data_IF_163640365585
#
_entry.id   IF_163640365585
#
_cell.length_a   1.000
_cell.length_b   1.000
_cell.length_c   1.000
_cell.angle_alpha   90.00
_cell.angle_beta   90.00
_cell.angle_gamma   90.00
#
_symmetry.space_group_name_H-M   'P 1'
#
loop_
_entity.id
_entity.type
_entity.pdbx_description
1 polymer ?
#
# COMPACT_ATOMS: atom_id res chain seq x y z
N UNK A 1 -4.35 2.38 4.73
CA UNK A 1 -3.68 3.09 3.90
C UNK A 1 -3.95 3.30 2.10
N UNK A 2 -4.72 1.69 2.16
CA UNK A 2 -4.98 1.46 0.77
C UNK A 2 -6.10 2.21 0.13
N UNK A 3 -6.56 3.05 0.75
CA UNK A 3 -7.62 4.13 0.36
C UNK A 3 -7.48 5.24 -1.15
N UNK A 4 -5.92 5.46 -0.73
CA UNK A 4 -5.80 6.79 -1.42
C UNK A 4 -5.14 6.47 -2.94
N UNK A 5 -6.15 6.12 -3.61
CA UNK A 5 -6.23 5.75 -5.52
C UNK A 5 -5.67 7.43 -6.32
N UNK A 6 -4.73 6.92 -7.75
CA UNK A 6 -4.30 7.78 -8.28
C UNK A 6 -6.04 8.42 -8.79
N UNK A 7 -5.93 9.98 -9.03
CA UNK A 7 -7.30 10.64 -9.91
C UNK A 7 -8.32 10.90 -8.87
N UNK A 8 -8.14 10.13 -7.45
CA UNK A 8 -9.70 10.56 -6.58
C UNK A 8 -8.85 11.49 -5.35
N UNK A 9 -9.82 12.19 -4.98
CA UNK A 9 -9.58 13.23 -3.87
C UNK A 9 -9.77 12.45 -2.52
N UNK A 10 -9.19 12.87 -1.21
CA UNK A 10 -9.83 12.42 -0.28
C UNK A 10 -9.24 13.42 0.72
N UNK A 11 -9.62 12.89 2.01
CA UNK A 11 -9.52 13.89 3.60
C UNK A 11 -8.95 13.02 3.88
N UNK A 12 -8.04 13.43 5.12
CA UNK A 12 -7.76 12.35 6.09
C UNK A 12 -7.59 13.66 7.29
N UNK A 13 -8.22 13.33 8.30
CA UNK A 13 -8.30 13.63 9.61
C UNK A 13 -6.88 13.26 10.49
N UNK A 14 -6.63 14.41 10.68
CA UNK A 14 -5.19 14.92 11.23
C UNK A 14 -5.41 15.02 12.96
N UNK A 15 -4.42 14.14 13.71
CA UNK A 15 -5.07 14.76 15.41
C UNK A 15 -4.57 15.67 15.60
N UNK A 16 -2.87 16.25 14.89
CA UNK A 16 -2.22 17.12 14.89
C UNK A 16 -1.45 17.57 14.00
N UNK A 17 -0.53 18.56 14.06
CA UNK A 17 0.49 19.09 13.05
C UNK A 17 1.38 18.22 12.98
N UNK A 18 1.71 17.36 13.62
CA UNK A 18 3.04 16.67 14.01
C UNK A 18 2.34 15.49 12.60
N UNK A 19 1.39 14.57 12.69
CA UNK A 19 0.71 13.51 11.81
C UNK A 19 0.50 13.81 10.59
N UNK A 20 0.12 15.02 10.45
CA UNK A 20 0.01 15.80 9.05
C UNK A 20 1.40 15.67 8.33
N UNK A 21 2.36 16.25 8.42
CA UNK A 21 3.72 16.20 8.32
C UNK A 21 4.02 15.16 8.30
N UNK A 22 4.08 13.90 8.88
CA UNK A 22 4.34 12.73 8.29
C UNK A 22 3.13 11.96 7.48
N UNK A 23 2.19 12.39 7.37
CA UNK A 23 1.65 12.07 5.90
C UNK A 23 1.81 12.34 4.65
N UNK A 24 2.32 13.57 4.88
CA UNK A 24 2.70 14.69 3.94
C UNK A 24 4.29 13.84 3.10
N UNK A 25 5.18 13.60 4.02
CA UNK A 25 5.98 12.82 4.01
C UNK A 25 6.41 11.40 3.36
N UNK A 26 5.60 10.71 3.95
CA UNK A 26 5.17 9.10 3.87
C UNK A 26 4.37 9.50 2.44
N UNK A 27 3.85 10.36 1.62
CA UNK A 27 3.02 10.40 0.44
C UNK A 27 4.35 10.63 -0.70
N UNK A 28 5.43 11.40 -0.32
CA UNK A 28 6.51 11.94 -0.80
C UNK A 28 7.50 10.50 -1.26
N UNK A 29 8.07 10.00 -0.15
CA UNK A 29 8.74 8.39 -0.41
C UNK A 29 8.23 7.25 -1.14
N UNK A 30 6.67 7.58 -0.94
CA UNK A 30 6.01 6.52 -1.91
C UNK A 30 5.60 6.82 -3.69
N UNK A 31 6.57 8.33 -4.11
CA UNK A 31 6.71 8.72 -5.03
C UNK A 31 5.45 9.06 -5.49
N UNK A 32 4.32 9.25 -5.19
CA UNK A 32 2.79 9.29 -5.07
C UNK A 32 3.08 10.66 -5.94
N UNK A 33 2.63 11.40 -7.32
CA UNK A 33 3.20 12.56 -7.81
C UNK A 33 1.49 13.14 -7.53
N UNK A 34 1.35 13.90 -6.24
CA UNK A 34 0.33 14.36 -6.10
C UNK A 34 -0.44 15.57 -6.70
N UNK A 35 -1.50 16.42 -7.68
CA UNK A 35 -1.52 17.43 -7.81
C UNK A 35 -1.58 18.67 -6.83
N UNK A 36 -2.13 18.33 -5.49
CA UNK A 36 -2.53 18.82 -5.03
C UNK A 36 -2.84 18.54 -3.35
N UNK A 37 -1.90 18.95 -2.24
CA UNK A 37 -2.42 18.89 -1.08
C UNK A 37 -3.15 20.21 -0.39
N UNK A 38 -4.02 20.01 0.44
CA UNK A 38 -4.49 21.30 0.91
C UNK A 38 -4.39 21.01 2.50
N UNK A 39 -4.22 21.79 3.29
CA UNK A 39 -4.30 22.32 5.08
C UNK A 39 -5.99 22.67 4.87
N UNK A 40 -6.45 22.02 5.96
CA UNK A 40 -7.78 22.94 6.75
C UNK A 40 -7.60 22.52 7.66
N UNK A 41 -7.99 23.97 7.89
CA UNK A 41 -8.31 24.02 10.06
C UNK A 41 -9.38 24.63 10.40
N UNK A 42 -9.47 24.28 11.32
CA UNK A 42 -10.79 24.83 12.47
C UNK A 42 -11.75 25.26 11.38
N UNK A 43 -12.23 24.55 10.26
CA UNK A 43 -13.28 24.60 9.16
C UNK A 43 -14.78 25.21 10.14
N UNK A 44 -15.47 26.26 9.79
CA UNK A 44 -16.47 27.00 9.84
C UNK A 44 -16.44 27.34 11.41
N UNK A 45 -15.47 27.78 11.65
CA UNK A 45 -15.32 28.71 12.59
C UNK A 45 -14.86 30.11 11.98
N UNK A 46 -15.02 31.33 12.82
CA UNK A 46 -13.88 32.60 12.53
C UNK A 46 -13.03 32.50 12.04
N UNK A 47 -12.24 31.39 12.41
CA UNK A 47 -10.23 31.25 12.22
C UNK A 47 -10.37 30.00 11.38
N UNK A 48 -11.11 29.91 10.26
CA UNK A 48 -11.16 28.78 9.36
C UNK A 48 -10.33 29.12 8.74
N UNK A 49 -9.04 27.97 8.24
CA UNK A 49 -7.57 28.38 7.23
C UNK A 49 -7.82 27.11 6.24
N UNK A 50 -7.79 27.70 5.18
CA UNK A 50 -8.04 26.83 4.16
C UNK A 50 -6.40 27.00 2.91
N UNK A 51 -5.77 26.18 3.34
CA UNK A 51 -4.29 26.71 2.04
C UNK A 51 -3.75 25.50 1.21
N UNK A 52 -3.09 25.79 -0.07
CA UNK A 52 -2.10 25.16 -0.52
C UNK A 52 -1.00 24.89 0.31
N UNK A 53 -0.81 23.42 0.67
CA UNK A 53 0.75 23.03 0.73
C UNK A 53 1.25 22.45 0.02
N UNK A 54 2.52 23.31 0.65
CA UNK A 54 4.19 23.06 -0.28
C UNK A 54 4.81 22.83 0.66
N UNK A 55 6.16 22.03 0.16
CA UNK A 55 7.64 22.12 1.20
C UNK A 55 7.66 23.62 1.73
N UNK A 56 7.83 24.67 1.35
CA UNK A 56 7.89 26.07 1.62
C UNK A 56 7.38 26.30 2.74
N UNK A 57 5.55 26.34 2.32
CA UNK A 57 4.98 26.52 3.78
C UNK A 57 4.61 25.30 4.23
N UNK A 58 5.33 24.20 4.22
CA UNK A 58 5.02 23.46 5.93
C UNK A 58 6.18 23.63 6.61
N UNK A 59 7.39 24.25 6.09
CA UNK A 59 8.32 24.65 7.28
C UNK A 59 8.53 25.10 7.61
N UNK A 60 7.80 27.01 7.15
CA UNK A 60 6.70 27.62 7.60
C UNK A 60 5.87 27.83 8.58
N UNK A 61 4.90 26.58 8.28
CA UNK A 61 3.65 26.23 9.30
C UNK A 61 4.50 25.45 10.79
N UNK A 62 5.86 25.04 10.45
CA UNK A 62 6.68 24.09 11.63
C UNK A 62 7.33 25.27 12.51
N UNK A 63 7.75 26.43 12.04
CA UNK A 63 8.15 27.59 12.74
C UNK A 63 7.04 28.13 13.50
N UNK A 64 5.93 28.44 13.50
CA UNK A 64 5.11 29.28 13.39
C UNK A 64 4.43 28.72 15.11
N UNK A 65 4.59 27.69 15.59
CA UNK A 65 4.17 27.45 16.91
C UNK A 65 2.49 27.28 16.88
N UNK A 66 1.71 27.53 15.94
CA UNK A 66 0.59 27.71 15.58
C UNK A 66 -0.32 26.69 16.12
N UNK A 67 -1.37 26.61 16.88
CA UNK A 67 -2.32 25.86 17.22
C UNK A 67 -3.09 25.65 15.67
N UNK A 68 -2.68 24.72 14.97
CA UNK A 68 -4.00 24.35 14.02
C UNK A 68 -5.06 23.06 13.85
N UNK A 69 -5.26 23.00 15.13
CA UNK A 69 -6.21 21.82 15.10
C UNK A 69 -7.53 22.31 15.38
N UNK A 70 -8.83 21.90 15.28
CA UNK A 70 -8.92 20.41 14.39
C UNK A 70 -8.28 20.41 12.90
N UNK A 71 -7.69 19.61 12.70
CA UNK A 71 -6.47 20.26 11.36
C UNK A 71 -7.22 18.54 10.32
N UNK A 72 -7.55 18.81 8.94
CA UNK A 72 -7.90 18.16 7.99
C UNK A 72 -6.52 18.25 6.73
N UNK A 73 -6.63 17.27 6.22
CA UNK A 73 -5.37 16.89 4.98
C UNK A 73 -6.41 16.59 3.42
N UNK A 74 -6.73 17.72 2.89
CA UNK A 74 -7.32 17.18 1.02
C UNK A 74 -6.01 16.63 0.38
N UNK A 75 -6.04 15.84 -0.21
CA UNK A 75 -5.01 14.92 -1.19
C UNK A 75 -6.32 14.95 -2.61
N UNK A 76 -5.37 15.53 -3.56
CA UNK A 76 -5.87 15.43 -4.86
C UNK A 76 -4.63 14.69 -5.34
N UNK A 77 -4.50 13.59 -6.29
CA UNK A 77 -3.54 12.52 -6.81
C UNK A 77 -3.51 12.97 -8.23
N UNK A 78 -2.57 13.30 -8.96
CA UNK A 78 -2.42 13.50 -9.84
C UNK A 78 -2.96 11.99 -11.06
N UNK A 79 -3.76 12.33 -12.10
CA UNK A 79 -3.98 11.12 -12.74
C UNK A 79 -3.05 9.96 -13.57
N UNK A 80 -1.81 11.01 -14.16
CA UNK A 80 -0.62 10.29 -14.88
C UNK A 80 0.44 9.76 -13.57
N UNK A 81 0.45 9.60 -12.46
CA UNK A 81 1.01 8.28 -11.84
C UNK A 81 1.10 7.47 -12.22
N UNK A 82 1.99 6.39 -11.90
CA UNK A 82 1.93 5.28 -12.65
C UNK A 82 1.09 4.21 -11.83
N UNK A 83 -0.15 4.20 -12.88
CA UNK A 83 -1.03 3.13 -11.96
C UNK A 83 -0.50 1.71 -12.07
N UNK A 84 -0.88 1.36 -10.59
CA UNK A 84 -0.72 -0.16 -10.25
C UNK A 84 -2.17 -0.20 -11.28
N UNK A 85 -2.49 -1.31 -12.19
CA UNK A 85 -3.50 -2.08 -12.81
C UNK A 85 -4.41 -2.29 -11.82
N UNK A 86 -5.78 -2.10 -12.23
CA UNK A 86 -6.38 -2.52 -11.41
C UNK A 86 -6.86 -3.74 -11.64
N UNK A 87 -6.19 -4.98 -12.61
CA UNK A 87 -6.42 -6.40 -12.87
C UNK A 87 -5.29 -6.76 -12.65
N UNK A 88 -5.54 -8.38 -12.32
CA UNK A 88 -4.25 -9.26 -12.30
C UNK A 88 -3.15 -8.96 -13.41
N UNK A 89 -1.95 -9.24 -12.99
CA UNK A 89 -0.88 -9.45 -13.91
C UNK A 89 -0.13 -8.15 -14.31
N UNK A 90 0.13 -8.28 -12.95
CA UNK A 90 1.27 -6.51 -12.54
C UNK A 90 2.50 -6.74 -13.58
N UNK A 91 2.87 -6.19 -14.33
CA UNK A 91 4.25 -5.87 -14.89
C UNK A 91 5.76 -6.84 -14.15
N UNK A 92 6.25 -7.40 -14.76
CA UNK A 92 7.43 -8.16 -13.98
C UNK A 92 8.48 -6.95 -12.91
N UNK A 93 8.49 -5.94 -13.55
CA UNK A 93 9.34 -4.69 -13.33
C UNK A 93 8.79 -3.99 -11.44
N UNK A 94 7.59 -4.65 -11.51
CA UNK A 94 7.20 -3.58 -9.73
C UNK A 94 7.30 -4.61 -8.96
N UNK A 95 7.88 -6.24 -8.97
CA UNK A 95 8.22 -6.57 -8.11
C UNK A 95 9.87 -6.71 -8.15
N UNK A 96 10.28 -7.15 -6.74
CA UNK A 96 11.77 -7.38 -6.17
C UNK A 96 11.59 -8.91 -6.65
N UNK A 97 12.73 -9.54 -7.60
CA UNK A 97 13.25 -10.79 -7.25
C UNK A 97 14.67 -11.41 -7.87
N UNK A 98 14.97 -12.27 -7.70
CA UNK A 98 16.30 -12.68 -8.13
C UNK A 98 16.28 -13.25 -9.98
N UNK A 99 15.03 -12.59 -10.51
CA UNK A 99 15.15 -13.37 -11.76
C UNK A 99 14.22 -14.14 -12.26
N UNK A 100 14.09 -15.33 -11.29
CA UNK A 100 13.09 -16.33 -10.84
C UNK A 100 11.47 -15.94 -10.52
N UNK A 101 10.64 -15.21 -11.36
CA UNK A 101 9.80 -14.64 -10.82
C UNK A 101 8.86 -15.40 -12.13
N UNK A 102 7.24 -15.93 -11.61
CA UNK A 102 6.08 -15.96 -12.24
C UNK A 102 5.54 -14.90 -13.39
N UNK A 103 6.02 -15.55 -14.78
CA UNK A 103 5.68 -14.34 -15.76
C UNK A 103 4.60 -13.31 -15.19
N UNK A 104 4.37 -12.29 -16.04
CA UNK A 104 2.85 -11.34 -15.81
C UNK A 104 1.62 -12.23 -16.36
N UNK A 105 2.20 -13.03 -17.65
CA UNK A 105 0.79 -13.06 -18.11
C UNK A 105 0.41 -14.90 -17.30
N UNK A 106 1.28 -15.66 -16.92
CA UNK A 106 0.99 -16.74 -16.13
C UNK A 106 0.64 -16.40 -14.51
N UNK A 107 1.04 -14.73 -14.20
CA UNK A 107 0.29 -14.41 -12.75
C UNK A 107 -1.04 -14.16 -13.23
N UNK A 108 -1.65 -13.53 -14.58
CA UNK A 108 -2.43 -12.69 -14.77
C UNK A 108 -3.74 -14.47 -15.33
N UNK A 109 -3.61 -15.15 -15.78
CA UNK A 109 -4.26 -16.81 -15.78
C UNK A 109 -3.94 -16.94 -14.54
N UNK A 110 -3.26 -17.36 -13.90
CA UNK A 110 -3.64 -18.07 -11.98
C UNK A 110 -3.98 -17.16 -11.33
N UNK A 111 -4.24 -16.02 -11.62
CA UNK A 111 -5.33 -15.05 -10.81
C UNK A 111 -6.45 -15.17 -11.30
N UNK A 112 -6.96 -15.38 -12.59
CA UNK A 112 -8.33 -15.52 -13.17
C UNK A 112 -8.74 -16.85 -12.98
N UNK A 113 -7.85 -17.79 -12.83
CA UNK A 113 -8.21 -19.50 -12.47
C UNK A 113 -8.66 -19.22 -10.58
N UNK A 114 -7.88 -18.79 -10.03
CA UNK A 114 -8.58 -18.42 -8.22
C UNK A 114 -9.62 -17.88 -7.89
N UNK A 115 -10.45 -17.16 -9.08
CA UNK A 115 -11.70 -16.36 -9.49
C UNK A 115 -11.81 -16.41 -7.32
N UNK A 116 -11.47 -15.18 -6.76
CA UNK A 116 -11.79 -14.36 -5.48
C UNK A 116 -12.97 -14.19 -5.65
N UNK A 117 -13.96 -14.62 -4.28
CA UNK A 117 -14.39 -13.45 -4.07
C UNK A 117 -14.73 -12.48 -3.24
N UNK A 118 -13.29 -12.74 -2.31
CA UNK A 118 -13.15 -11.70 -1.27
C UNK A 118 -13.49 -12.18 0.23
N UNK A 119 -12.60 -11.72 0.94
CA UNK A 119 -12.76 -12.24 2.51
C UNK A 119 -11.91 -13.70 2.31
N UNK A 120 -10.93 -13.86 1.62
CA UNK A 120 -10.19 -15.51 1.89
C UNK A 120 -9.09 -15.50 1.98
N UNK A 121 -8.36 -16.61 2.49
CA UNK A 121 -7.08 -16.76 2.79
C UNK A 121 -6.49 -17.83 1.34
N UNK A 122 -5.48 -17.37 1.18
CA UNK A 122 -4.38 -18.11 -0.23
C UNK A 122 -3.76 -18.78 0.66
N UNK A 123 -3.03 -19.88 0.45
CA UNK A 123 -1.61 -20.48 0.47
C UNK A 123 -0.93 -20.52 -0.58
N UNK A 124 0.26 -19.62 -0.40
CA UNK A 124 0.99 -19.94 -1.88
C UNK A 124 2.10 -20.53 -1.18
N UNK A 125 2.44 -21.89 -1.98
CA UNK A 125 3.57 -22.71 -1.54
C UNK A 125 4.86 -22.77 -2.74
N UNK A 126 5.45 -22.56 -1.90
CA UNK A 126 6.59 -21.93 -2.77
C UNK A 126 6.65 -20.59 -3.24
N UNK A 127 6.19 -19.71 -2.32
CA UNK A 127 6.08 -18.64 -3.07
C UNK A 127 7.14 -17.25 -3.26
N UNK A 128 8.33 -18.26 -3.50
CA UNK A 128 9.21 -17.65 -4.56
C UNK A 128 9.39 -16.20 -4.25
N UNK A 129 8.98 -15.20 -5.09
CA UNK A 129 9.40 -14.03 -4.60
C UNK A 129 7.95 -13.23 -4.30
N UNK A 130 6.69 -13.92 -3.89
CA UNK A 130 5.78 -13.95 -3.47
C UNK A 130 4.43 -12.88 -4.12
N UNK A 131 4.77 -13.03 -5.69
CA UNK A 131 4.08 -12.25 -6.27
C UNK A 131 2.63 -12.76 -6.44
N UNK A 132 2.39 -13.99 -6.52
CA UNK A 132 0.83 -14.21 -6.57
C UNK A 132 0.38 -13.98 -5.11
N UNK A 133 0.95 -14.10 -3.85
CA UNK A 133 0.39 -13.94 -2.69
C UNK A 133 0.36 -11.95 -2.53
N UNK A 134 0.93 -11.67 -3.32
CA UNK A 134 0.87 -9.90 -3.25
C UNK A 134 -0.57 -9.45 -4.58
N UNK A 135 -0.37 -9.56 -5.43
CA UNK A 135 -1.08 -9.91 -6.19
C UNK A 135 -2.80 -10.20 -5.65
N UNK A 136 -3.12 -11.65 -5.10
CA UNK A 136 -4.10 -12.08 -4.17
C UNK A 136 -4.32 -10.75 -3.38
N UNK A 137 -3.53 -10.45 -2.47
CA UNK A 137 -4.60 -9.32 -1.44
C UNK A 137 -4.50 -7.93 -2.56
N UNK A 138 -3.90 -7.97 -3.42
CA UNK A 138 -4.46 -6.50 -4.14
C UNK A 138 -6.18 -6.33 -5.04
N UNK A 139 -6.15 -7.86 -5.26
CA UNK A 139 -7.94 -7.81 -5.88
C UNK A 139 -8.80 -7.20 -4.83
N UNK A 140 -8.47 -8.22 -3.03
CA UNK A 140 -9.60 -7.81 -2.43
C UNK A 140 -8.90 -7.07 -1.23
N UNK A 141 -9.50 -5.79 -0.64
CA UNK A 141 -8.86 -5.28 0.96
C UNK A 141 -8.95 -6.25 1.86
N UNK A 142 -9.39 -7.46 1.67
CA UNK A 142 -10.02 -8.25 2.86
C UNK A 142 -9.36 -9.71 2.74
N UNK A 143 -8.67 -9.96 1.28
CA UNK A 143 -7.62 -11.22 1.53
C UNK A 143 -6.48 -11.03 2.01
N UNK A 144 -6.14 -12.30 2.44
CA UNK A 144 -4.82 -12.60 3.48
C UNK A 144 -4.38 -13.69 2.48
N UNK A 145 -3.09 -14.13 2.68
CA UNK A 145 -2.37 -14.75 2.10
C UNK A 145 -1.02 -15.44 3.21
N UNK A 146 -0.44 -16.44 3.18
CA UNK A 146 0.55 -17.31 3.85
C UNK A 146 1.62 -17.70 2.37
N UNK A 147 2.36 -16.81 2.55
CA UNK A 147 3.50 -17.13 1.70
C UNK A 147 4.56 -17.96 2.27
N UNK A 148 4.66 -19.29 1.67
CA UNK A 148 5.27 -20.37 2.24
C UNK A 148 6.27 -20.41 1.08
N UNK A 149 8.04 -20.53 1.84
CA UNK A 149 8.90 -20.17 1.01
C UNK A 149 10.34 -21.10 1.82
N UNK A 150 11.17 -22.00 1.65
CA UNK A 150 11.99 -22.66 1.90
C UNK A 150 12.91 -21.91 1.84
N UNK A 151 13.52 -21.47 0.50
CA UNK A 151 14.63 -20.91 0.24
C UNK A 151 14.55 -19.12 1.50
N UNK A 152 15.58 -18.64 2.07
CA UNK A 152 15.91 -17.79 2.91
C UNK A 152 16.66 -15.86 2.22
N UNK A 153 17.38 -16.58 0.98
CA UNK A 153 17.55 -15.90 -0.38
C UNK A 153 16.24 -14.88 -0.60
N UNK A 154 14.67 -15.96 -1.06
CA UNK A 154 14.10 -15.45 -1.40
C UNK A 154 12.93 -14.67 -0.41
N UNK A 155 12.95 -15.46 0.72
CA UNK A 155 11.97 -14.32 2.00
C UNK A 155 12.41 -13.10 2.03
N UNK A 156 13.66 -12.45 1.75
CA UNK A 156 13.98 -11.05 1.58
C UNK A 156 13.27 -10.07 0.57
N UNK A 157 13.14 -11.18 -1.05
CA UNK A 157 12.33 -10.80 -2.11
C UNK A 157 10.63 -10.20 -1.32
N UNK A 158 9.83 -11.80 -0.74
CA UNK A 158 8.51 -11.62 -0.64
C UNK A 158 8.40 -10.25 0.42
N UNK A 159 9.35 -9.86 1.48
CA UNK A 159 9.02 -9.23 2.33
C UNK A 159 9.29 -7.55 1.83
N UNK A 160 10.27 -7.52 0.91
CA UNK A 160 10.48 -6.44 0.45
C UNK A 160 9.15 -5.76 -0.86
N UNK A 161 8.32 -6.86 -1.18
CA UNK A 161 7.36 -6.71 -1.96
C UNK A 161 6.34 -6.38 -1.51
N UNK A 162 5.81 -7.10 -0.10
CA UNK A 162 5.08 -6.74 1.32
C UNK A 162 4.73 -5.75 1.50
N UNK A 163 6.09 -4.61 1.61
CA UNK A 163 6.33 -3.52 2.45
C UNK A 163 6.05 -2.96 1.26
N UNK A 164 6.77 -2.65 -0.11
CA UNK A 164 6.36 -2.04 -1.45
C UNK A 164 5.12 -1.62 -1.63
N UNK A 165 4.37 -3.04 -1.83
CA UNK A 165 2.80 -3.04 -1.87
C UNK A 165 1.63 -2.82 -0.54
N UNK A 166 2.53 -2.34 0.79
CA UNK A 166 1.60 -1.95 1.67
C UNK A 166 0.93 -3.24 2.35
N UNK A 167 0.88 -4.36 2.49
CA UNK A 167 0.64 -5.76 2.68
C UNK A 167 1.04 -6.13 3.91
N UNK A 168 2.11 -5.37 4.59
CA UNK A 168 2.45 -6.52 5.79
C UNK A 168 1.36 -7.03 7.09
N UNK A 169 0.05 -6.30 7.07
CA UNK A 169 -0.97 -6.82 7.53
C UNK A 169 -2.13 -8.19 7.35
N UNK A 170 -1.51 -8.31 5.72
CA UNK A 170 -2.40 -9.34 5.46
C UNK A 170 -1.32 -10.33 4.53
N UNK A 171 0.12 -9.78 4.27
CA UNK A 171 0.64 -11.13 3.75
C UNK A 171 1.76 -11.87 4.78
N UNK A 172 1.47 -13.01 5.39
CA UNK A 172 2.02 -13.82 6.08
C UNK A 172 3.25 -14.67 5.71
N UNK A 173 4.78 -14.56 6.07
CA UNK A 173 5.97 -15.11 5.46
C UNK A 173 6.20 -16.40 6.62
N UNK A 174 6.37 -17.38 5.67
CA UNK A 174 6.41 -19.12 6.64
C UNK A 174 8.11 -19.38 6.08
N UNK A 175 8.74 -19.22 6.27
CA UNK A 175 10.30 -19.70 6.13
C UNK A 175 9.69 -21.59 6.39
N UNK A 176 9.84 -22.31 5.47
CA UNK A 176 9.86 -23.81 5.24
C UNK A 176 9.37 -24.66 4.46
N UNK A 177 8.64 -25.69 4.42
CA UNK A 177 8.06 -26.60 3.97
C UNK A 177 6.20 -26.85 4.27
N UNK A 178 5.37 -26.80 3.49
CA UNK A 178 3.68 -26.81 4.32
C UNK A 178 3.85 -27.89 5.27
N UNK A 179 4.81 -28.82 5.34
CA UNK A 179 4.30 -29.91 6.03
C UNK A 179 4.65 -29.95 7.18
N UNK A 180 5.07 -28.76 7.66
CA UNK A 180 5.51 -27.62 8.87
C UNK A 180 4.77 -26.94 9.53
N UNK A 181 3.76 -26.67 8.37
CA UNK A 181 2.78 -25.04 9.01
C UNK A 181 1.28 -25.28 8.98
N UNK A 182 0.83 -26.77 7.83
CA UNK A 182 -0.13 -26.79 7.34
C UNK A 182 -1.36 -27.05 8.50
N UNK A 183 -1.48 -27.82 9.82
CA UNK A 183 -1.99 -27.66 10.84
C UNK A 183 -2.52 -26.45 11.96
N UNK A 184 -1.42 -25.35 11.89
CA UNK A 184 -1.39 -24.33 12.07
C UNK A 184 -1.98 -23.01 11.32
N UNK A 185 -2.33 -23.33 10.34
CA UNK A 185 -2.98 -22.23 8.96
C UNK A 185 -4.17 -22.49 8.87
N UNK A 186 -4.83 -21.34 8.82
CA UNK A 186 -6.15 -21.03 8.49
C UNK A 186 -6.67 -22.14 7.46
N UNK A 187 -7.57 -22.34 7.11
CA UNK A 187 -7.89 -23.11 5.73
C UNK A 187 -8.22 -21.98 4.89
N UNK A 188 -7.89 -22.30 3.39
CA UNK A 188 -7.48 -21.59 2.50
C UNK A 188 -8.95 -21.48 1.83
#
# INVERSE_FOLDING_TARGET
>A
NSKIKNGRRSIILCKDFHQLVQVFEWLKIKKLKTSRFILMSRLGSAQELVMDLSENNINDLKAREEKLEPLALGIELNKKSSHLSLFSGLRNENFKSDGNITKQPIRAITMSELQTFGNEVLWDIGAGSGTISVEWCLTNQNNTAYAIENRADRISFIEENIKQFGLQNRIFVMQGTLEKFYKKLPKP
#
